data_IF_585933300120
#
_entry.id   IF_585933300120
#
_cell.length_a   1.000
_cell.length_b   1.000
_cell.length_c   1.000
_cell.angle_alpha   90.00
_cell.angle_beta   90.00
_cell.angle_gamma   90.00
#
_symmetry.space_group_name_H-M   'P 1'
#
loop_
_entity.id
_entity.type
_entity.pdbx_description
1 polymer ?
#
# COMPACT_ATOMS: atom_id res chain seq x y z
N UNK A 1 16.29 8.44 -16.31
CA UNK A 1 15.66 8.64 -15.59
C UNK A 1 14.86 7.06 -15.27
N UNK A 2 14.47 6.59 -14.06
CA UNK A 2 14.31 4.99 -13.93
C UNK A 2 13.02 5.24 -13.17
N UNK A 3 12.05 4.18 -13.76
CA UNK A 3 10.64 3.90 -12.78
C UNK A 3 10.84 2.69 -12.21
N UNK A 4 9.81 3.18 -10.91
CA UNK A 4 9.34 2.33 -10.21
C UNK A 4 7.93 2.08 -10.62
N UNK A 5 7.70 0.67 -10.68
CA UNK A 5 6.23 0.08 -10.39
C UNK A 5 5.57 -0.37 -9.37
N UNK A 6 4.71 -0.63 -8.48
CA UNK A 6 4.22 -1.31 -7.50
C UNK A 6 2.92 -2.09 -8.01
N UNK A 7 2.51 -3.45 -8.17
CA UNK A 7 1.51 -4.33 -8.51
C UNK A 7 0.68 -4.81 -7.37
N UNK A 8 -0.43 -3.96 -7.32
CA UNK A 8 -1.60 -4.18 -5.96
C UNK A 8 -2.55 -5.46 -7.03
N UNK A 9 -2.84 -6.22 -6.19
CA UNK A 9 -4.47 -6.90 -6.69
C UNK A 9 -5.40 -6.37 -7.57
N UNK A 10 -5.67 -5.50 -7.22
CA UNK A 10 -6.29 -4.38 -7.70
C UNK A 10 -6.39 -2.80 -9.04
N UNK A 11 -4.64 -2.89 -8.61
CA UNK A 11 -4.24 -1.55 -9.75
C UNK A 11 -2.69 -2.08 -9.57
N UNK A 12 -2.38 -0.69 -10.53
CA UNK A 12 -0.85 -1.10 -10.89
C UNK A 12 -0.95 0.53 -10.71
N UNK A 13 0.18 0.89 -10.28
CA UNK A 13 0.87 2.98 -9.98
C UNK A 13 2.37 2.46 -10.30
N UNK A 14 2.77 3.65 -11.15
CA UNK A 14 3.70 3.90 -11.78
C UNK A 14 4.36 5.15 -11.55
N UNK A 15 5.53 5.16 -11.33
CA UNK A 15 6.06 6.62 -10.93
C UNK A 15 7.63 6.75 -12.03
N UNK A 16 8.18 7.73 -12.05
CA UNK A 16 9.26 7.93 -12.52
C UNK A 16 10.21 9.06 -11.52
N UNK A 17 11.56 8.09 -11.49
CA UNK A 17 12.47 8.94 -10.06
C UNK A 17 13.59 8.95 -10.81
N UNK A 18 14.14 10.30 -10.00
CA UNK A 18 15.30 10.25 -10.07
C UNK A 18 16.39 10.39 -8.95
N UNK A 19 17.36 9.69 -8.60
CA UNK A 19 17.90 10.09 -6.92
C UNK A 19 16.61 9.96 -6.33
N UNK A 20 16.74 10.53 -4.96
CA UNK A 20 15.58 10.61 -3.81
C UNK A 20 14.59 11.37 -4.32
N UNK A 21 14.17 11.91 -5.45
CA UNK A 21 12.94 12.48 -6.08
C UNK A 21 12.51 11.71 -6.65
N UNK A 22 11.08 11.54 -6.69
CA UNK A 22 9.99 10.76 -7.41
C UNK A 22 9.01 12.23 -8.10
N UNK A 23 8.54 11.77 -9.04
CA UNK A 23 7.80 12.26 -10.08
C UNK A 23 6.18 12.26 -9.70
N UNK A 24 4.86 12.61 -10.67
CA UNK A 24 3.66 12.76 -10.44
C UNK A 24 3.66 10.80 -11.14
N UNK A 25 2.34 10.21 -10.39
CA UNK A 25 2.66 9.09 -9.70
C UNK A 25 1.25 9.02 -11.24
N UNK A 26 1.44 8.21 -11.75
CA UNK A 26 0.14 7.23 -12.49
C UNK A 26 -0.41 6.41 -12.06
N UNK A 27 -1.70 5.93 -12.37
CA UNK A 27 -2.16 4.67 -11.65
C UNK A 27 -3.40 4.25 -12.87
N UNK A 28 -3.51 2.63 -12.71
CA UNK A 28 -4.32 2.40 -13.57
C UNK A 28 -5.21 1.07 -12.55
N UNK A 29 -6.60 0.80 -12.44
CA UNK A 29 -7.00 -0.16 -11.89
C UNK A 29 -7.65 -1.40 -13.05
N UNK A 30 -7.22 -2.59 -12.46
CA UNK A 30 -7.09 -3.55 -13.82
C UNK A 30 -8.13 -4.46 -13.37
N UNK A 31 -9.09 -5.55 -13.76
CA UNK A 31 -9.82 -6.71 -13.57
C UNK A 31 -8.65 -8.21 -13.53
N UNK A 32 -8.62 -9.00 -12.49
CA UNK A 32 -8.03 -10.05 -12.95
C UNK A 32 -8.12 -10.95 -14.20
N UNK A 33 -7.41 -11.45 -15.04
CA UNK A 33 -7.34 -11.93 -15.77
C UNK A 33 -7.12 -11.34 -17.25
N UNK A 34 -7.14 -9.76 -16.81
CA UNK A 34 -7.05 -8.82 -18.34
C UNK A 34 -5.68 -8.12 -18.63
N UNK A 35 -4.61 -9.00 -18.67
CA UNK A 35 -3.43 -8.87 -19.08
C UNK A 35 -3.10 -7.92 -20.07
N UNK A 36 -3.95 -7.91 -20.91
CA UNK A 36 -3.90 -6.97 -22.05
C UNK A 36 -3.81 -5.41 -21.48
N UNK A 37 -4.43 -5.53 -20.76
CA UNK A 37 -4.59 -3.97 -20.02
C UNK A 37 -3.44 -3.35 -19.60
N UNK A 38 -2.78 -4.50 -18.90
CA UNK A 38 -1.54 -4.40 -18.19
C UNK A 38 0.02 -4.30 -19.31
N UNK A 39 -0.16 -4.62 -20.55
CA UNK A 39 0.33 -4.91 -21.44
C UNK A 39 0.49 -3.51 -22.04
N UNK A 40 -0.76 -2.98 -22.48
CA UNK A 40 -0.60 -1.39 -22.88
C UNK A 40 -0.35 -0.38 -21.93
N UNK A 41 -0.36 -0.92 -20.34
CA UNK A 41 -0.03 0.39 -20.06
C UNK A 41 1.35 0.81 -19.59
N UNK A 42 2.29 -0.67 -19.51
CA UNK A 42 3.58 -0.84 -19.94
C UNK A 42 3.94 -0.31 -21.03
N UNK A 43 3.32 -0.58 -22.53
CA UNK A 43 4.09 -0.77 -24.11
C UNK A 43 4.69 0.14 -24.06
N UNK A 44 3.87 1.51 -24.09
CA UNK A 44 4.53 2.67 -24.50
C UNK A 44 5.42 2.88 -24.14
N UNK A 45 6.03 2.91 -22.31
CA UNK A 45 7.21 3.80 -21.69
C UNK A 45 8.36 3.09 -21.61
N UNK A 46 8.47 1.92 -21.98
CA UNK A 46 9.50 0.86 -21.61
C UNK A 46 10.55 1.08 -22.00
N UNK A 47 11.15 1.40 -23.22
CA UNK A 47 12.14 1.73 -24.08
C UNK A 47 12.74 3.33 -23.79
N UNK A 48 11.76 4.14 -22.80
CA UNK A 48 12.32 5.42 -22.79
C UNK A 48 13.06 5.22 -20.88
N UNK A 49 12.98 4.26 -20.17
CA UNK A 49 13.90 4.37 -18.69
C UNK A 49 14.81 2.98 -19.09
N UNK A 50 16.15 4.30 -18.29
CA UNK A 50 17.27 3.43 -18.44
C UNK A 50 17.38 2.18 -17.23
N UNK A 51 16.27 2.18 -15.82
CA UNK A 51 15.72 1.30 -15.29
C UNK A 51 14.40 1.08 -14.70
N UNK A 52 13.80 -0.66 -14.19
CA UNK A 52 12.56 -0.53 -14.26
C UNK A 52 12.37 -1.26 -13.39
N UNK A 53 12.03 -0.89 -12.13
CA UNK A 53 12.36 -1.47 -10.89
C UNK A 53 10.63 -1.91 -10.53
N UNK A 54 10.52 -3.14 -10.12
CA UNK A 54 8.65 -3.52 -9.93
C UNK A 54 8.47 -4.77 -8.51
N UNK A 55 7.86 -3.75 -7.43
CA UNK A 55 7.57 -4.67 -6.89
C UNK A 55 5.93 -5.12 -7.23
N UNK A 56 6.13 -6.49 -7.04
CA UNK A 56 4.40 -6.78 -6.83
C UNK A 56 4.21 -8.14 -6.06
N UNK A 57 2.65 -8.17 -5.70
CA UNK A 57 2.31 -9.01 -4.95
C UNK A 57 1.17 -10.01 -5.49
N UNK A 58 1.11 -10.17 -7.20
CA UNK A 58 0.15 -10.72 -8.00
C UNK A 58 1.07 -11.77 -8.72
N UNK A 59 1.22 -12.96 -8.68
CA UNK A 59 2.37 -13.79 -9.29
C UNK A 59 2.11 -14.25 -10.97
N UNK A 60 0.76 -14.22 -11.05
CA UNK A 60 0.16 -14.48 -12.67
C UNK A 60 0.72 -12.91 -13.21
N UNK A 61 0.65 -11.81 -12.87
CA UNK A 61 1.20 -10.81 -13.46
C UNK A 61 2.89 -10.66 -14.02
N UNK A 62 3.61 -11.67 -12.87
CA UNK A 62 4.59 -11.23 -12.74
C UNK A 62 5.42 -12.54 -13.80
N UNK A 63 4.65 -13.51 -13.86
CA UNK A 63 4.83 -14.58 -14.98
C UNK A 63 4.70 -13.90 -16.09
N UNK A 64 3.28 -13.14 -16.83
CA UNK A 64 3.31 -12.84 -17.53
C UNK A 64 4.17 -11.33 -17.82
N UNK A 65 4.84 -10.58 -17.46
CA UNK A 65 5.39 -9.48 -17.41
C UNK A 65 6.77 -10.08 -17.37
N UNK A 66 7.28 -11.33 -16.86
CA UNK A 66 8.66 -11.75 -16.85
C UNK A 66 8.93 -12.71 -18.67
N UNK A 67 7.32 -12.96 -18.86
CA UNK A 67 7.74 -13.88 -20.27
C UNK A 67 7.54 -12.83 -21.22
N UNK A 68 6.49 -11.36 -21.00
CA UNK A 68 6.36 -11.25 -22.39
C UNK A 68 8.07 -9.62 -22.46
N UNK A 69 8.90 -9.76 -21.62
CA UNK A 69 9.84 -8.86 -21.16
C UNK A 69 11.01 -9.59 -21.58
N UNK A 70 11.15 -10.67 -21.42
CA UNK A 70 12.09 -11.63 -20.86
C UNK A 70 13.70 -11.29 -21.60
N UNK A 71 13.73 -10.20 -22.64
CA UNK A 71 14.72 -9.36 -23.56
C UNK A 71 15.21 -8.50 -22.94
N UNK A 72 14.92 -7.85 -21.95
CA UNK A 72 15.00 -6.43 -20.80
C UNK A 72 15.76 -6.92 -20.07
N UNK A 73 16.71 -6.39 -20.37
CA UNK A 73 17.73 -6.48 -19.08
C UNK A 73 17.97 -5.09 -18.14
N UNK A 74 17.04 -4.45 -18.64
CA UNK A 74 16.39 -3.48 -17.82
C UNK A 74 15.79 -3.41 -16.66
N UNK A 75 15.00 -4.42 -16.49
CA UNK A 75 13.91 -4.97 -15.70
C UNK A 75 13.77 -5.53 -14.50
N UNK A 76 13.89 -5.01 -12.96
CA UNK A 76 14.20 -5.40 -11.49
C UNK A 76 13.12 -5.94 -10.96
N UNK A 77 12.40 -7.16 -10.47
CA UNK A 77 11.96 -7.34 -9.39
C UNK A 77 12.54 -7.51 -8.27
N UNK A 78 11.99 -6.74 -7.51
CA UNK A 78 12.79 -6.88 -5.78
C UNK A 78 12.04 -7.73 -5.36
N UNK A 79 13.52 -8.80 -4.88
CA UNK A 79 14.07 -9.48 -4.51
C UNK A 79 13.68 -9.82 -2.76
N UNK A 80 13.36 -10.42 -2.34
CA UNK A 80 13.00 -10.35 -0.73
C UNK A 80 14.27 -10.58 0.21
N UNK A 81 15.07 -12.03 -0.45
CA UNK A 81 16.43 -12.11 -0.08
C UNK A 81 17.35 -11.11 0.16
N UNK A 82 16.78 -10.32 -0.52
CA UNK A 82 18.05 -8.94 -0.48
C UNK A 82 17.33 -8.02 0.45
N UNK A 83 16.28 -7.24 0.79
CA UNK A 83 15.68 -6.85 1.84
C UNK A 83 16.12 -6.89 3.47
N UNK A 84 16.95 -8.29 3.69
CA UNK A 84 17.44 -8.36 4.80
C UNK A 84 18.34 -7.57 5.16
N UNK A 85 19.13 -6.77 4.26
CA UNK A 85 20.54 -5.83 4.58
C UNK A 85 19.95 -4.65 4.61
N UNK A 86 18.13 -4.46 4.22
CA UNK A 86 18.28 -3.47 3.97
C UNK A 86 17.34 -2.74 5.24
N UNK A 87 16.20 -4.03 5.88
CA UNK A 87 15.18 -3.38 6.53
C UNK A 87 15.66 -4.62 7.87
N UNK A 88 16.22 -4.10 9.32
CA UNK A 88 15.96 -4.76 10.25
C UNK A 88 14.61 -4.95 10.90
N UNK A 89 14.73 -6.48 11.11
CA UNK A 89 13.17 -6.84 11.50
C UNK A 89 12.97 -8.27 12.52
N UNK A 90 12.26 -8.12 13.63
CA UNK A 90 12.07 -8.86 14.01
C UNK A 90 11.19 -10.26 14.20
N UNK A 91 10.38 -10.42 12.86
CA UNK A 91 9.95 -11.47 12.07
C UNK A 91 10.79 -11.60 10.74
N UNK A 92 9.94 -13.07 10.35
CA UNK A 92 10.71 -13.53 9.26
C UNK A 92 10.08 -12.54 7.88
N UNK A 93 11.07 -11.86 6.90
CA UNK A 93 10.80 -11.20 5.86
C UNK A 93 10.03 -12.11 4.69
N UNK A 94 10.36 -13.09 4.89
CA UNK A 94 10.09 -14.05 3.25
C UNK A 94 8.61 -14.55 3.25
N UNK A 95 8.09 -14.31 4.63
CA UNK A 95 6.40 -14.28 4.70
C UNK A 95 5.39 -12.67 4.94
N UNK A 96 6.13 -11.90 4.80
CA UNK A 96 5.63 -10.92 4.68
C UNK A 96 5.34 -10.34 3.27
N UNK A 97 4.61 -9.47 2.94
CA UNK A 97 3.90 -8.65 1.69
C UNK A 97 4.97 -7.56 1.33
N UNK A 98 6.18 -8.01 0.27
CA UNK A 98 6.67 -6.89 -0.16
C UNK A 98 6.54 -5.68 -0.53
N UNK A 99 5.24 -5.17 -0.30
CA UNK A 99 4.80 -3.56 -0.88
C UNK A 99 4.91 -3.37 0.74
N UNK A 100 4.76 -4.06 1.98
CA UNK A 100 4.84 -3.69 3.06
C UNK A 100 6.50 -3.20 3.70
N UNK A 101 7.29 -4.44 3.04
CA UNK A 101 8.51 -4.00 2.82
C UNK A 101 8.96 -2.48 2.61
N UNK A 102 8.55 -2.36 1.74
CA UNK A 102 8.72 -1.01 0.81
C UNK A 102 7.73 0.17 1.73
N UNK A 103 6.80 -0.07 1.98
CA UNK A 103 6.63 1.23 3.29
C UNK A 103 7.25 1.04 4.45
N UNK A 104 8.46 0.38 5.38
CA UNK A 104 8.49 0.03 6.09
C UNK A 104 10.12 0.62 5.96
N UNK A 105 10.69 0.48 4.48
CA UNK A 105 11.79 0.97 4.01
C UNK A 105 11.96 2.88 3.97
N UNK A 106 10.83 2.93 3.47
CA UNK A 106 10.12 4.44 3.20
C UNK A 106 10.11 5.16 3.90
N UNK A 107 9.92 4.64 5.05
CA UNK A 107 9.49 5.30 6.38
C UNK A 107 10.75 5.68 7.51
N UNK A 108 11.55 4.30 7.32
CA UNK A 108 12.94 4.13 8.04
C UNK A 108 13.81 4.96 7.17
N UNK A 109 13.74 5.79 5.79
CA UNK A 109 14.30 6.88 5.00
C UNK A 109 13.69 7.89 5.62
N UNK A 110 12.96 8.30 5.52
CA UNK A 110 12.01 9.76 5.76
C UNK A 110 12.19 10.04 7.16
N UNK A 111 12.74 9.23 7.93
CA UNK A 111 12.84 9.30 9.64
C UNK A 111 13.77 8.60 10.05
N UNK A 112 15.02 9.19 10.01
CA UNK A 112 16.04 8.26 10.03
C UNK A 112 16.53 8.15 11.74
N UNK A 113 15.71 9.67 12.60
CA UNK A 113 15.98 9.63 13.80
C UNK A 113 14.83 8.40 14.75
N UNK A 114 15.23 7.38 14.24
CA UNK A 114 14.82 6.29 15.09
C UNK A 114 13.25 6.29 15.57
N UNK A 115 12.35 6.79 15.39
CA UNK A 115 11.18 7.37 16.02
C UNK A 115 10.31 6.14 15.94
N UNK A 116 9.05 5.95 16.57
CA UNK A 116 8.06 4.72 16.75
C UNK A 116 7.25 4.73 15.71
N UNK A 117 6.40 4.20 14.26
CA UNK A 117 5.83 4.15 13.47
C UNK A 117 4.53 3.15 13.39
N UNK A 118 3.57 3.79 13.56
CA UNK A 118 2.34 2.47 12.82
C UNK A 118 2.37 3.24 11.53
N UNK A 119 2.51 2.06 10.27
CA UNK A 119 2.07 2.77 9.28
C UNK A 119 0.77 2.25 9.04
N UNK A 120 -0.17 2.78 8.03
CA UNK A 120 -0.98 2.41 7.75
C UNK A 120 -1.92 2.65 6.35
N UNK A 121 -1.44 1.32 5.73
CA UNK A 121 -2.19 1.35 4.64
C UNK A 121 -3.55 0.78 3.96
N UNK A 122 -4.14 1.58 3.48
CA UNK A 122 -5.74 1.45 2.95
C UNK A 122 -5.93 1.40 1.22
N UNK A 123 -5.46 0.05 1.45
CA UNK A 123 -5.83 -0.36 -0.15
C UNK A 123 -6.62 -1.54 -0.20
N UNK A 124 -6.37 -2.53 -1.34
CA UNK A 124 -7.40 -3.91 -1.45
C UNK A 124 -7.83 -4.72 0.08
N UNK A 125 -6.31 -4.90 1.14
CA UNK A 125 -6.46 -5.19 2.31
C UNK A 125 -6.22 -3.58 3.03
N UNK A 126 -6.79 -3.75 4.12
CA UNK A 126 -5.88 -2.64 5.11
C UNK A 126 -4.98 -3.37 6.32
N UNK A 127 -3.82 -2.94 5.91
CA UNK A 127 -2.35 -2.92 6.87
C UNK A 127 -2.56 -2.26 8.06
N UNK A 128 -1.51 -2.21 9.49
CA UNK A 128 -0.97 -1.54 10.28
C UNK A 128 0.49 -2.46 10.11
N UNK A 129 1.50 -1.93 10.19
CA UNK A 129 2.81 -2.14 10.16
C UNK A 129 3.44 -1.10 11.39
N UNK A 130 4.09 -1.94 12.06
CA UNK A 130 4.68 -1.53 13.55
C UNK A 130 6.30 -1.62 13.51
N UNK A 131 6.56 -0.38 13.41
CA UNK A 131 7.73 0.06 13.16
C UNK A 131 8.52 0.68 14.66
N UNK A 132 9.57 -0.04 15.43
CA UNK A 132 10.13 1.22 16.05
C UNK A 132 11.42 1.08 16.23
N UNK A 133 12.29 1.99 16.74
CA UNK A 133 13.62 2.81 16.31
C UNK A 133 13.97 1.62 14.85
N UNK A 134 13.59 1.90 13.57
CA UNK A 134 13.86 1.29 12.50
C UNK A 134 13.65 -0.22 12.20
N UNK A 135 13.22 -0.66 13.56
CA UNK A 135 13.08 -1.89 13.48
C UNK A 135 11.16 -2.68 12.98
N UNK A 136 11.58 -3.17 11.98
CA UNK A 136 9.81 -3.85 12.08
C UNK A 136 9.41 -5.05 13.10
N UNK A 137 8.78 -4.82 13.74
CA UNK A 137 8.05 -5.81 14.73
C UNK A 137 6.75 -6.44 14.44
N UNK A 138 6.13 -6.16 12.59
CA UNK A 138 4.90 -7.03 12.59
C UNK A 138 3.71 -5.82 12.66
N UNK A 139 2.90 -7.01 12.22
CA UNK A 139 1.61 -6.03 12.02
C UNK A 139 0.10 -6.79 11.84
N UNK A 140 -0.61 -5.98 11.78
CA UNK A 140 -2.17 -6.47 11.09
C UNK A 140 -2.57 -6.51 9.82
N UNK A 141 -3.66 -7.30 9.49
CA UNK A 141 -4.11 -7.42 8.21
C UNK A 141 -5.55 -7.48 8.07
N UNK A 142 -6.29 -6.59 7.64
CA UNK A 142 -7.70 -6.51 7.33
C UNK A 142 -8.76 -5.92 6.22
N UNK A 143 -9.44 -6.87 5.93
CA UNK A 143 -10.17 -6.11 4.88
C UNK A 143 -10.29 -4.51 4.66
N UNK A 144 -9.67 -4.90 3.17
CA UNK A 144 -9.78 -3.15 2.89
C UNK A 144 -11.29 -2.66 2.53
N UNK A 145 -11.65 -1.25 3.09
CA UNK A 145 -13.11 -0.41 3.13
C UNK A 145 -13.70 -1.42 2.09
N UNK A 146 -13.48 -0.88 0.72
CA UNK A 146 -13.99 -1.00 -0.76
C UNK A 146 -14.42 -2.85 -0.90
N UNK A 147 -13.19 -3.23 -0.16
CA UNK A 147 -13.50 -5.24 -0.60
C UNK A 147 -14.01 -5.58 0.90
N UNK A 148 -14.28 -4.92 1.95
CA UNK A 148 -15.43 -5.27 2.87
C UNK A 148 -16.61 -4.95 2.64
N UNK A 149 -17.10 -3.54 1.99
CA UNK A 149 -18.46 -3.05 1.54
C UNK A 149 -18.50 -4.09 -0.02
N UNK A 150 -18.02 -4.41 -1.23
CA UNK A 150 -17.97 -5.18 -2.27
C UNK A 150 -18.64 -6.63 -1.80
N UNK A 151 -17.97 -7.31 -0.81
CA UNK A 151 -18.43 -8.67 -0.22
C UNK A 151 -19.79 -8.51 0.63
N UNK A 152 -20.04 -7.33 1.67
CA UNK A 152 -21.04 -7.12 1.96
C UNK A 152 -22.66 -7.44 1.12
N UNK A 153 -22.53 -6.43 0.32
CA UNK A 153 -23.40 -6.40 -0.89
C UNK A 153 -23.26 -7.20 -1.79
N UNK A 154 -22.66 -8.49 -2.17
CA UNK A 154 -22.60 -9.61 -3.19
C UNK A 154 -23.17 -10.56 -2.48
N UNK A 155 -22.98 -10.33 -0.93
CA UNK A 155 -23.76 -12.08 -0.28
C UNK A 155 -24.67 -11.65 0.52
N UNK A 156 -25.43 -10.58 1.23
CA UNK A 156 -26.75 -10.05 1.13
C UNK A 156 -27.32 -9.50 0.30
N UNK A 157 -28.46 -10.72 0.39
CA UNK A 157 -29.29 -10.17 -0.82
C UNK A 157 -30.24 -9.10 -0.74
N UNK A 158 -30.80 -8.50 0.43
CA UNK A 158 -31.59 -7.83 0.92
C UNK A 158 -30.74 -5.99 0.60
N UNK A 159 -29.74 -6.29 0.57
CA UNK A 159 -28.70 -5.07 0.59
C UNK A 159 -28.49 -4.22 -0.96
N UNK A 160 -29.12 -3.22 -1.18
CA UNK A 160 -28.35 -2.56 -2.50
C UNK A 160 -27.39 -1.54 -2.58
N UNK A 161 -26.62 -2.11 -3.32
CA UNK A 161 -25.64 -1.68 -3.62
C UNK A 161 -26.27 0.01 -3.65
N UNK A 162 -24.87 1.06 -2.79
CA UNK A 162 -24.72 1.97 -2.86
C UNK A 162 -23.73 2.64 -3.00
N UNK A 163 -23.53 4.00 -3.44
CA UNK A 163 -22.31 4.97 -3.26
C UNK A 163 -21.68 5.59 -2.11
N UNK A 164 -20.79 4.38 -1.44
CA UNK A 164 -20.17 5.38 -0.02
C UNK A 164 -19.69 6.60 -0.44
N UNK A 165 -20.23 7.15 0.23
CA UNK A 165 -20.32 9.07 0.79
C UNK A 165 -20.13 9.16 1.96
N UNK A 166 -19.10 10.35 2.17
CA UNK A 166 -18.69 10.54 3.35
C UNK A 166 -19.93 10.95 4.47
N UNK A 167 -19.51 10.36 5.54
CA UNK A 167 -21.11 10.35 6.27
C UNK A 167 -20.34 10.52 7.42
N UNK A 168 -20.87 11.56 9.03
CA UNK A 168 -20.49 11.57 10.34
C UNK A 168 -21.48 10.93 11.18
N UNK A 169 -22.90 10.49 10.47
CA UNK A 169 -23.75 9.71 11.28
C UNK A 169 -22.66 8.45 11.76
N UNK A 170 -23.09 8.29 13.60
CA UNK A 170 -22.88 7.42 14.29
C UNK A 170 -23.45 6.27 14.15
N UNK A 171 -24.70 6.42 13.94
CA UNK A 171 -26.13 5.34 13.56
C UNK A 171 -26.80 5.81 12.60
N UNK A 172 -27.49 5.02 11.41
CA UNK A 172 -28.76 4.60 10.46
C UNK A 172 -30.00 4.81 10.75
N UNK A 173 -31.44 5.55 10.46
CA UNK A 173 -32.47 4.83 10.77
C UNK A 173 -32.89 4.51 9.48
N UNK A 174 -31.98 4.01 8.48
CA UNK A 174 -32.53 3.27 7.32
C UNK A 174 -30.79 2.79 6.83
N UNK A 175 -31.36 1.53 5.73
CA UNK A 175 -30.63 0.84 5.30
C UNK A 175 -29.28 1.91 5.04
N UNK A 176 -29.24 2.60 3.85
CA UNK A 176 -28.52 3.41 3.33
C UNK A 176 -27.56 4.25 4.73
N UNK A 177 -27.96 4.97 5.39
CA UNK A 177 -27.51 5.56 6.51
C UNK A 177 -26.67 4.29 7.25
N UNK A 178 -27.42 3.18 7.50
CA UNK A 178 -26.52 2.06 8.78
C UNK A 178 -25.35 1.71 7.53
N UNK A 179 -25.51 1.75 6.54
CA UNK A 179 -24.56 1.32 5.73
C UNK A 179 -23.19 2.53 5.69
N UNK A 180 -23.40 3.51 5.51
CA UNK A 180 -22.75 4.82 5.57
C UNK A 180 -22.13 4.99 7.28
N UNK A 181 -22.47 4.34 8.18
CA UNK A 181 -22.03 4.70 9.73
C UNK A 181 -21.17 3.62 9.80
N UNK A 182 -21.16 2.42 9.07
CA UNK A 182 -20.93 1.08 9.14
C UNK A 182 -19.25 1.45 8.86
N UNK A 183 -19.66 1.94 6.97
CA UNK A 183 -18.33 2.19 6.36
C UNK A 183 -17.62 3.50 6.56
N UNK A 184 -18.05 4.20 7.58
CA UNK A 184 -17.38 5.26 7.70
C UNK A 184 -17.01 5.50 9.30
N UNK A 185 -18.20 5.63 9.89
CA UNK A 185 -17.66 5.33 11.45
C UNK A 185 -17.22 4.56 12.05
N UNK A 186 -17.71 3.37 11.86
CA UNK A 186 -17.39 2.27 12.24
C UNK A 186 -15.77 1.69 11.86
N UNK A 187 -15.37 1.97 10.79
CA UNK A 187 -14.25 1.49 9.82
C UNK A 187 -13.34 2.70 10.39
N UNK A 188 -13.56 3.75 10.79
CA UNK A 188 -12.66 4.56 11.20
C UNK A 188 -12.10 4.32 12.53
N UNK A 189 -13.49 3.60 13.66
CA UNK A 189 -12.95 3.15 14.82
C UNK A 189 -12.17 2.18 14.99
N UNK A 190 -12.69 1.26 14.31
CA UNK A 190 -11.69 -0.04 14.35
C UNK A 190 -10.18 0.46 13.98
N UNK A 191 -10.15 0.91 13.00
CA UNK A 191 -8.36 1.67 13.14
C UNK A 191 -8.27 2.30 14.18
N UNK A 192 -8.50 3.34 14.88
CA UNK A 192 -8.19 4.44 16.06
C UNK A 192 -7.94 2.90 17.32
N UNK A 193 -8.77 2.54 17.27
CA UNK A 193 -8.70 1.05 18.44
C UNK A 193 -7.69 0.53 17.99
N UNK A 194 -7.32 -0.11 16.68
CA UNK A 194 -5.85 -0.78 16.93
C UNK A 194 -4.66 0.32 16.96
N UNK A 195 -4.80 1.45 16.68
CA UNK A 195 -3.32 2.29 16.82
C UNK A 195 -3.81 2.33 18.76
N UNK A 196 -4.79 2.60 19.65
CA UNK A 196 -4.44 2.59 20.42
C UNK A 196 -4.28 1.35 21.40
N UNK A 197 -4.60 0.62 20.87
CA UNK A 197 -4.19 -0.93 21.37
C UNK A 197 -2.49 -1.26 21.27
N UNK A 198 -2.25 -1.16 20.36
CA UNK A 198 -0.92 -0.89 19.63
C UNK A 198 0.30 -0.29 20.56
N UNK A 199 -0.25 1.21 20.65
CA UNK A 199 0.36 2.63 21.60
C UNK A 199 0.25 1.93 23.09
N UNK A 200 -0.64 1.20 23.65
CA UNK A 200 -0.58 0.72 24.92
C UNK A 200 -0.16 -0.48 25.11
N UNK A 201 0.31 -1.34 23.93
CA UNK A 201 1.06 -2.72 24.15
C UNK A 201 2.56 -2.61 24.30
N UNK A 202 2.75 -1.52 23.40
CA UNK A 202 4.46 -0.98 23.47
C UNK A 202 4.88 0.21 24.12
N UNK A 203 3.83 0.76 25.44
CA UNK A 203 4.36 2.31 26.02
C UNK A 203 4.55 2.94 25.41
N UNK A 204 4.75 3.04 24.55
CA UNK A 204 5.37 4.20 23.18
C UNK A 204 4.41 5.25 22.62
N UNK A 205 5.10 6.21 22.38
CA UNK A 205 4.07 7.34 21.58
C UNK A 205 4.68 7.27 20.03
N UNK A 206 3.79 6.09 19.25
CA UNK A 206 4.05 6.03 18.09
C UNK A 206 3.34 6.61 17.26
N UNK A 207 3.86 7.53 16.05
CA UNK A 207 3.50 8.26 15.24
C UNK A 207 2.61 7.31 13.86
N UNK A 208 1.43 7.94 13.72
CA UNK A 208 1.15 7.23 12.89
C UNK A 208 0.86 7.91 11.33
N UNK A 209 1.54 7.02 10.02
CA UNK A 209 1.80 7.30 8.72
C UNK A 209 0.72 7.03 7.66
N UNK A 210 -0.76 7.46 7.13
CA UNK A 210 -1.39 6.62 6.07
C UNK A 210 -1.10 6.96 4.99
N UNK A 211 -1.09 5.42 4.38
CA UNK A 211 -1.04 5.59 3.08
C UNK A 211 -1.54 4.74 2.21
N UNK A 212 -1.78 4.67 0.70
CA UNK A 212 -2.82 4.07 -0.27
C UNK A 212 -3.74 4.44 -0.71
N UNK A 213 -4.73 4.09 -1.60
CA UNK A 213 -5.59 4.61 -2.27
C UNK A 213 -7.18 5.23 -1.49
N UNK A 214 -7.03 5.32 -0.68
CA UNK A 214 -8.32 5.11 0.37
C UNK A 214 -7.92 6.26 1.33
N UNK A 215 -6.85 5.91 1.69
CA UNK A 215 -6.20 6.47 3.18
C UNK A 215 -6.69 7.80 2.87
N UNK A 216 -7.03 9.48 1.92
CA UNK A 216 -7.45 10.97 1.77
C UNK A 216 -8.82 10.31 2.70
N UNK A 217 -9.46 9.49 1.98
CA UNK A 217 -11.19 9.44 2.29
C UNK A 217 -11.46 9.14 3.61
N UNK A 218 -10.47 8.42 4.42
CA UNK A 218 -10.78 7.97 5.70
C UNK A 218 -10.30 8.97 6.74
N UNK A 219 -9.36 9.49 6.21
CA UNK A 219 -8.60 11.26 7.12
C UNK A 219 -9.13 12.01 7.42
N UNK A 220 -10.30 12.42 6.20
CA UNK A 220 -11.22 13.39 6.25
C UNK A 220 -10.38 14.63 7.33
N UNK A 221 -9.24 15.36 6.67
CA UNK A 221 -8.71 16.53 7.41
C UNK A 221 -7.79 16.51 8.93
N UNK A 222 -7.93 15.29 8.88
CA UNK A 222 -7.72 14.99 10.47
C UNK A 222 -5.83 15.40 10.05
N UNK A 223 -5.26 16.76 11.01
CA UNK A 223 -4.19 16.97 10.83
C UNK A 223 -2.92 15.92 12.21
N UNK A 224 -3.76 15.57 12.95
CA UNK A 224 -2.72 14.61 13.71
C UNK A 224 -2.00 13.62 13.35
N UNK A 225 -2.34 13.17 11.81
CA UNK A 225 -1.67 12.03 11.40
C UNK A 225 -1.18 12.59 10.07
N UNK A 226 0.18 11.72 10.23
CA UNK A 226 0.92 12.24 8.13
C UNK A 226 0.12 11.49 7.43
N UNK A 227 0.29 11.61 5.91
CA UNK A 227 0.05 10.95 4.89
C UNK A 227 1.06 10.85 4.09
N UNK A 228 1.12 10.43 3.24
CA UNK A 228 2.03 9.92 2.13
C UNK A 228 1.48 9.19 0.49
N UNK A 229 0.85 9.38 0.00
CA UNK A 229 0.03 8.77 -1.33
C UNK A 229 1.28 7.26 -1.41
N UNK A 230 2.55 7.50 -1.70
CA UNK A 230 2.92 6.99 -2.64
C UNK A 230 4.28 6.31 -1.96
N UNK A 231 3.65 5.82 -0.60
CA UNK A 231 4.84 4.92 0.37
C UNK A 231 5.69 4.22 -0.42
N UNK A 232 4.89 3.33 -1.29
CA UNK A 232 5.40 1.70 -1.47
C UNK A 232 6.27 2.39 -2.48
N UNK A 233 6.17 3.50 -3.45
CA UNK A 233 7.34 3.55 -4.98
C UNK A 233 7.81 4.04 -4.13
N UNK A 234 8.02 5.31 -3.04
CA UNK A 234 9.49 5.57 -2.44
C UNK A 234 10.41 4.77 -2.19
N UNK A 235 9.71 3.57 -1.82
CA UNK A 235 10.54 2.24 -0.75
C UNK A 235 11.10 1.17 -2.24
N UNK A 236 10.37 2.04 -3.54
CA UNK A 236 10.88 0.81 -4.39
C UNK A 236 11.91 1.72 -4.99
N UNK A 237 12.08 2.90 -5.63
CA UNK A 237 12.66 3.64 -5.78
C UNK A 237 14.20 3.55 -4.93
N UNK A 238 14.08 3.74 -3.74
CA UNK A 238 15.04 3.59 -2.51
C UNK A 238 15.52 1.96 -2.69
N UNK A 239 15.26 0.93 -2.87
CA UNK A 239 15.77 -0.06 -3.25
C UNK A 239 16.41 -0.49 -4.20
N UNK A 240 16.05 0.01 -5.58
CA UNK A 240 16.76 0.13 -6.64
C UNK A 240 18.05 0.90 -6.39
N UNK A 241 18.45 1.85 -5.36
CA UNK A 241 19.68 3.07 -5.66
C UNK A 241 20.61 2.00 -4.21
N UNK A 242 19.60 1.15 -3.78
CA UNK A 242 20.84 0.32 -2.51
C UNK A 242 21.25 -0.28 -3.28
N UNK A 243 20.80 -1.36 -4.26
CA UNK A 243 21.18 -2.84 -4.55
C UNK A 243 22.44 -2.14 -6.07
N UNK A 244 22.75 -1.13 -6.33
CA UNK A 244 23.43 -0.06 -7.32
C UNK A 244 24.62 0.26 -6.97
N UNK A 245 24.43 0.36 -5.55
CA UNK A 245 26.05 0.92 -4.93
C UNK A 245 26.63 -0.34 -4.52
#
# INVERSE_FOLDING_TARGET
MNLAIDIGNTSIKKVTFLENSIGSTRKIRYSKGKLSEIKAFFSKDLQKYKNISICSVVPEVDEYLKKTFSNKKNFYFIQKRLLKSFVHSSVNLQQLGIDRIMNVLSVNHLFPNKEDFIIIDLGTATTLDIVKKNKYFGGVILPGLTTSYANLVDLASGIKKIKLENSNKVFGKNTKDALLSGFNTGYKTMIDGYIKIIKRKFNSNFKVIFTGGYASNVLNNQNQYLYKEDLTLLGISLYHQMIKK
#
